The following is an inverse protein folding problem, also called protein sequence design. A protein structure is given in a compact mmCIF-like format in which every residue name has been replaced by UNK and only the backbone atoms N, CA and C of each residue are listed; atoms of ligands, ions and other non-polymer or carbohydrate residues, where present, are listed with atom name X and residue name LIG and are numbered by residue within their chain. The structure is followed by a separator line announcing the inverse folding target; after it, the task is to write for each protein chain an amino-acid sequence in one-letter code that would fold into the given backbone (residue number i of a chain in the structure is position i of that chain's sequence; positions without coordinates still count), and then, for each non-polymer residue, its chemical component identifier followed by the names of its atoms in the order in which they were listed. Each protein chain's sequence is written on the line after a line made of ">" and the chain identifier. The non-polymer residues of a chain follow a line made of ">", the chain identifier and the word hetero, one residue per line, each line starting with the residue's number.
data_IF_791947106056
#
_entry.id   IF_791947106056
#
_cell.length_a   1.000
_cell.length_b   1.000
_cell.length_c   1.000
_cell.angle_alpha   90.00
_cell.angle_beta   90.00
_cell.angle_gamma   90.00
#
_symmetry.space_group_name_H-M   'P 1'
#
loop_
_entity.id
_entity.type
_entity.pdbx_description
1 polymer ?
#
# COMPACT_ATOMS: atom_id res chain seq x y z
N UNK A 1 -23.44 5.42 9.62
CA UNK A 1 -23.41 5.82 8.34
C UNK A 1 -23.37 4.37 7.91
N UNK A 2 -24.01 3.82 7.25
CA UNK A 2 -24.07 2.89 6.12
C UNK A 2 -23.17 2.99 4.70
N UNK A 3 -21.90 2.07 4.95
CA UNK A 3 -21.35 2.92 3.67
C UNK A 3 -21.10 1.11 3.18
N UNK A 4 -21.29 0.81 1.68
CA UNK A 4 -20.86 -0.33 0.83
C UNK A 4 -19.70 0.50 -0.15
N UNK A 5 -18.92 -0.85 0.47
CA UNK A 5 -17.70 -1.17 -0.60
C UNK A 5 -17.83 -1.38 -1.84
N UNK A 6 -17.27 -1.10 -2.85
CA UNK A 6 -17.38 -2.35 -4.35
C UNK A 6 -15.88 -2.07 -4.62
N UNK A 7 -15.69 -3.53 -4.82
CA UNK A 7 -13.84 -4.09 -4.93
C UNK A 7 -14.18 -5.31 -6.15
N UNK A 8 -13.41 -5.33 -7.23
CA UNK A 8 -13.13 -6.44 -8.17
C UNK A 8 -13.25 -8.05 -7.14
N UNK A 9 -12.25 -7.87 -6.03
CA UNK A 9 -11.83 -9.27 -5.16
C UNK A 9 -11.46 -8.56 -4.19
N UNK A 10 -12.14 -9.54 -2.88
CA UNK A 10 -11.35 -9.44 -1.29
C UNK A 10 -10.66 -10.20 -0.65
N UNK A 11 -9.92 -10.99 -1.75
CA UNK A 11 -9.14 -11.99 -2.02
C UNK A 11 -7.55 -10.96 -1.78
N UNK A 12 -6.80 -11.50 -0.19
CA UNK A 12 -5.84 -10.44 0.25
C UNK A 12 -4.48 -10.92 -0.66
N UNK A 13 -4.60 -11.61 -1.35
CA UNK A 13 -3.05 -11.82 -2.59
C UNK A 13 -2.69 -11.07 -3.53
N UNK A 14 -4.10 -9.95 -3.44
CA UNK A 14 -3.85 -8.93 -4.41
C UNK A 14 -3.25 -7.92 -3.68
N UNK A 15 -3.20 -7.69 -2.57
CA UNK A 15 -3.05 -6.39 -1.54
C UNK A 15 -3.73 -5.04 -1.22
N UNK A 16 -2.90 -4.25 -1.95
CA UNK A 16 -3.57 -2.86 -1.28
C UNK A 16 -4.88 -2.25 -0.79
N UNK A 17 -5.47 -2.46 -2.10
CA UNK A 17 -7.04 -2.17 -2.09
C UNK A 17 -7.87 -3.04 -0.89
N UNK A 18 -7.53 -4.34 -0.51
CA UNK A 18 -8.67 -4.94 0.06
C UNK A 18 -7.58 -4.59 1.37
N UNK A 19 -6.52 -4.56 1.39
CA UNK A 19 -6.19 -4.07 3.23
C UNK A 19 -6.52 -3.09 3.42
N UNK A 20 -6.70 -1.68 2.32
CA UNK A 20 -7.37 -0.40 2.57
C UNK A 20 -8.89 -0.34 3.19
N UNK A 21 -9.72 -1.09 2.23
CA UNK A 21 -11.08 -1.73 2.92
C UNK A 21 -11.02 -2.46 4.01
N UNK A 22 -10.35 -3.99 4.68
CA UNK A 22 -10.35 -4.06 6.06
C UNK A 22 -9.66 -3.04 7.09
N UNK A 23 -8.65 -2.45 6.82
CA UNK A 23 -7.84 -1.47 7.97
C UNK A 23 -8.90 0.02 8.03
N UNK A 24 -9.67 0.43 6.96
CA UNK A 24 -10.63 1.51 7.14
C UNK A 24 -11.98 0.64 8.00
N UNK A 25 -12.45 -0.61 7.63
CA UNK A 25 -14.14 -0.55 7.81
C UNK A 25 -13.45 -0.92 9.85
N UNK A 26 -12.13 -1.87 10.09
CA UNK A 26 -12.33 -2.25 11.47
C UNK A 26 -12.75 -1.27 12.59
N UNK A 27 -11.96 0.37 12.18
CA UNK A 27 -12.10 1.16 12.83
C UNK A 27 -13.58 1.70 12.28
N UNK A 28 -14.31 1.82 11.16
CA UNK A 28 -15.43 2.52 11.05
C UNK A 28 -17.21 1.59 11.72
N UNK A 29 -16.70 0.44 12.14
CA UNK A 29 -17.48 -0.49 12.94
C UNK A 29 -17.05 -0.55 14.18
N UNK A 30 -15.81 -0.34 14.90
CA UNK A 30 -16.16 0.30 15.84
C UNK A 30 -16.40 1.59 16.80
N UNK A 31 -16.70 2.58 15.40
CA UNK A 31 -17.06 3.95 15.63
C UNK A 31 -18.66 3.61 15.38
N UNK A 32 -19.44 2.98 15.10
CA UNK A 32 -20.55 2.63 14.95
C UNK A 32 -21.27 2.60 13.59
N UNK A 33 -20.08 2.72 12.76
CA UNK A 33 -20.92 2.54 11.06
C UNK A 33 -21.00 1.38 10.96
N UNK A 34 -22.13 1.29 9.78
CA UNK A 34 -21.98 -0.36 9.02
C UNK A 34 -21.36 -0.27 8.18
N UNK A 35 -20.69 -1.31 7.86
CA UNK A 35 -19.64 -1.33 6.12
C UNK A 35 -19.79 -2.63 5.87
N UNK A 36 -20.17 -2.81 4.44
CA UNK A 36 -20.29 -4.15 3.87
C UNK A 36 -19.49 -3.97 2.65
N UNK A 37 -19.06 -5.16 1.94
CA UNK A 37 -18.53 -5.40 0.38
C UNK A 37 -19.20 -5.61 -0.64
N UNK A 38 -19.28 -4.91 -1.66
CA UNK A 38 -19.98 -5.93 -2.88
C UNK A 38 -18.55 -5.94 -3.61
N UNK A 39 -18.53 -7.58 -4.28
CA UNK A 39 -17.14 -7.79 -5.22
C UNK A 39 -17.90 -9.09 -6.12
N UNK A 40 -17.07 -9.44 -6.91
CA UNK A 40 -16.94 -9.80 -8.46
C UNK A 40 -16.51 -11.66 -7.91
N UNK A 41 -16.57 -11.49 -6.20
CA UNK A 41 -15.57 -13.16 -6.25
C UNK A 41 -16.93 -13.80 -6.39
N UNK A 42 -16.89 -15.64 -6.81
CA UNK A 42 -17.94 -16.13 -6.40
C UNK A 42 -18.66 -16.70 -5.11
N UNK A 43 -19.66 -16.64 -4.80
CA UNK A 43 -20.27 -17.24 -3.34
C UNK A 43 -19.39 -18.65 -3.17
N UNK A 44 -18.80 -19.55 -3.47
CA UNK A 44 -18.22 -20.67 -3.15
C UNK A 44 -16.34 -19.90 -2.62
N UNK A 45 -16.04 -18.78 -3.01
CA UNK A 45 -14.71 -18.64 -2.78
C UNK A 45 -14.59 -18.33 -1.28
N UNK A 46 -13.50 -19.35 -0.55
CA UNK A 46 -13.08 -18.89 0.67
C UNK A 46 -12.43 -17.86 1.16
N UNK A 47 -11.87 -16.93 0.62
CA UNK A 47 -11.51 -15.69 0.60
C UNK A 47 -13.14 -14.94 0.92
N UNK A 48 -13.98 -14.49 -0.04
CA UNK A 48 -14.96 -13.87 0.42
C UNK A 48 -15.91 -14.34 1.65
N UNK A 49 -15.63 -15.90 2.16
CA UNK A 49 -16.94 -16.13 3.56
C UNK A 49 -15.64 -15.76 4.20
N UNK A 50 -14.72 -16.18 4.63
CA UNK A 50 -13.57 -15.73 5.32
C UNK A 50 -13.21 -13.57 5.41
N UNK A 51 -13.60 -13.23 4.94
CA UNK A 51 -13.36 -11.51 5.17
C UNK A 51 -14.10 -10.92 6.27
N UNK A 52 -13.57 -10.48 6.83
CA UNK A 52 -13.91 -9.82 8.37
C UNK A 52 -15.02 -8.57 7.84
N UNK A 53 -15.99 -9.01 6.98
CA UNK A 53 -17.02 -7.93 6.73
C UNK A 53 -18.16 -8.92 5.45
N UNK A 54 -19.38 -8.34 6.09
CA UNK A 54 -20.51 -8.70 5.11
C UNK A 54 -19.72 -8.46 3.62
N UNK A 55 -19.73 -9.35 3.13
CA UNK A 55 -19.44 -9.41 1.45
C UNK A 55 -20.63 -9.85 0.64
N UNK A 56 -20.93 -9.48 -0.64
CA UNK A 56 -22.26 -9.64 -1.15
C UNK A 56 -21.59 -10.35 -2.59
N UNK A 57 -21.00 -11.36 -2.32
CA UNK A 57 -19.90 -12.22 -4.03
C UNK A 57 -21.18 -12.09 -5.09
N UNK A 58 -21.33 -11.40 -5.87
CA UNK A 58 -21.89 -11.04 -7.60
C UNK A 58 -21.23 -11.94 -8.22
N UNK A 59 -20.21 -12.24 -8.27
CA UNK A 59 -19.05 -13.09 -9.13
C UNK A 59 -20.02 -14.26 -9.64
N UNK A 60 -19.05 -15.39 -10.41
CA UNK A 60 -18.09 -14.77 -10.88
C UNK A 60 -17.90 -14.25 -12.06
N UNK A 61 -17.14 -13.40 -11.57
CA UNK A 61 -17.18 -11.99 -13.10
C UNK A 61 -16.10 -12.93 -14.29
N UNK A 62 -16.16 -12.51 -15.72
CA UNK A 62 -15.56 -12.95 -16.54
C UNK A 62 -14.13 -11.67 -17.19
N UNK A 63 -13.52 -12.79 -17.00
CA UNK A 63 -11.79 -11.70 -17.50
C UNK A 63 -12.17 -11.21 -18.59
N UNK A 64 -10.97 -10.02 -19.42
CA UNK A 64 -10.10 -9.95 -18.16
C UNK A 64 -10.67 -8.23 -17.82
N UNK A 65 -12.07 -7.87 -17.93
CA UNK A 65 -12.75 -7.12 -17.38
C UNK A 65 -13.44 -7.25 -15.83
N UNK A 66 -13.73 -8.43 -15.82
CA UNK A 66 -14.17 -9.00 -14.63
C UNK A 66 -15.90 -8.54 -14.84
N UNK A 67 -16.22 -8.75 -15.72
CA UNK A 67 -17.91 -8.33 -16.61
C UNK A 67 -18.92 -9.42 -15.55
N UNK A 68 -19.44 -8.51 -15.09
CA UNK A 68 -20.55 -9.38 -14.11
C UNK A 68 -21.74 -8.83 -14.48
N UNK A 69 -23.18 -9.72 -15.17
CA UNK A 69 -23.97 -9.34 -15.50
C UNK A 69 -25.38 -8.86 -14.37
N UNK A 70 -25.28 -9.18 -13.09
CA UNK A 70 -25.80 -9.45 -11.80
C UNK A 70 -25.46 -7.57 -10.82
N UNK A 71 -24.14 -7.31 -11.48
CA UNK A 71 -23.65 -6.13 -10.54
C UNK A 71 -24.21 -4.95 -11.05
N UNK A 72 -25.05 -4.28 -11.32
CA UNK A 72 -25.54 -3.20 -12.18
C UNK A 72 -27.19 -3.09 -11.35
N UNK A 73 -28.01 -4.71 -11.39
CA UNK A 73 -29.63 -4.56 -11.36
C UNK A 73 -29.60 -4.62 -9.67
N UNK A 74 -28.47 -5.06 -9.26
CA UNK A 74 -27.81 -5.67 -7.51
C UNK A 74 -27.83 -4.52 -7.21
N UNK A 75 -26.95 -3.36 -7.70
CA UNK A 75 -26.94 -2.14 -6.91
C UNK A 75 -28.04 -1.35 -7.59
N UNK A 76 -28.70 -1.35 -8.56
CA UNK A 76 -30.00 -0.76 -8.53
C UNK A 76 -30.72 -0.76 -7.67
N UNK A 77 -31.07 -1.98 -6.65
CA UNK A 77 -31.95 -2.79 -5.90
C UNK A 77 -31.88 -2.58 -4.28
N UNK A 78 -29.93 -1.91 -4.25
CA UNK A 78 -29.57 -2.23 -3.02
C UNK A 78 -28.81 -0.87 -2.48
N UNK A 79 -28.87 -0.24 -3.22
CA UNK A 79 -27.45 0.93 -3.10
C UNK A 79 -28.41 2.24 -1.96
N UNK A 80 -29.55 1.93 -2.39
CA UNK A 80 -30.75 3.19 -1.48
C UNK A 80 -30.73 2.61 0.36
N UNK A 81 -29.98 1.68 0.44
CA UNK A 81 -29.79 0.94 1.65
C UNK A 81 -28.49 1.78 2.40
N UNK A 82 -28.07 2.76 1.44
CA UNK A 82 -26.41 2.95 1.98
C UNK A 82 -26.48 4.25 1.77
N UNK A 83 -25.77 5.12 3.15
CA UNK A 83 -25.51 6.65 3.11
C UNK A 83 -24.40 6.52 1.50
N UNK A 84 -23.63 5.76 1.12
CA UNK A 84 -22.90 5.99 0.42
C UNK A 84 -21.93 4.54 -0.47
N UNK A 85 -21.87 4.95 -1.78
CA UNK A 85 -20.91 3.69 -2.19
C UNK A 85 -19.44 4.55 -2.36
N UNK A 86 -18.69 3.52 -2.15
CA UNK A 86 -17.13 3.33 -2.39
C UNK A 86 -16.75 2.59 -3.40
N UNK A 87 -15.91 2.86 -4.49
CA UNK A 87 -15.41 2.16 -5.85
C UNK A 87 -13.90 1.90 -5.14
N UNK A 88 -13.64 0.64 -5.31
CA UNK A 88 -12.09 0.48 -4.88
C UNK A 88 -11.28 0.29 -6.01
N UNK A 89 -10.60 1.05 -6.93
CA UNK A 89 -9.94 0.74 -8.08
C UNK A 89 -10.57 1.03 -9.70
N UNK A 90 -9.97 1.03 -10.42
CA UNK A 90 -10.12 1.29 -11.74
C UNK A 90 -10.08 0.39 -12.97
N UNK A 91 -10.71 0.62 -14.18
CA UNK A 91 -10.36 0.02 -15.23
C UNK A 91 -11.00 -1.64 -15.10
N UNK A 92 -12.02 -1.57 -14.35
CA UNK A 92 -12.25 -3.04 -14.01
C UNK A 92 -13.93 -2.80 -13.69
N UNK A 93 -14.73 -3.63 -13.85
CA UNK A 93 -16.37 -3.61 -14.58
C UNK A 93 -17.21 -2.88 -13.59
N UNK A 94 -16.79 -3.02 -12.10
CA UNK A 94 -17.18 -3.06 -10.65
C UNK A 94 -17.13 -1.04 -10.81
N UNK A 95 -16.77 -0.40 -11.08
CA UNK A 95 -16.46 1.20 -11.34
C UNK A 95 -17.50 1.68 -11.95
N UNK A 96 -17.42 0.89 -13.66
CA UNK A 96 -18.25 1.70 -15.04
C UNK A 96 -19.65 1.03 -13.76
N UNK A 97 -19.93 -0.31 -13.38
CA UNK A 97 -20.90 -0.49 -13.34
C UNK A 97 -21.40 0.36 -11.99
N UNK A 98 -20.78 0.52 -11.02
CA UNK A 98 -21.28 1.79 -9.83
C UNK A 98 -21.87 3.07 -10.31
N UNK A 99 -21.05 3.92 -11.39
CA UNK A 99 -21.72 4.88 -12.28
C UNK A 99 -23.52 4.55 -12.77
N UNK A 100 -22.97 3.15 -13.59
CA UNK A 100 -24.28 2.87 -14.51
C UNK A 100 -25.76 2.82 -13.54
N UNK A 101 -25.26 2.41 -12.63
CA UNK A 101 -26.26 2.22 -12.00
C UNK A 101 -26.88 3.61 -11.11
N UNK A 102 -25.97 4.31 -10.40
CA UNK A 102 -25.70 5.34 -9.58
C UNK A 102 -26.17 6.36 -10.37
N UNK A 103 -25.95 6.86 -11.21
CA UNK A 103 -25.78 8.20 -12.01
C UNK A 103 -26.94 9.07 -11.90
N UNK A 104 -28.22 8.52 -11.50
CA UNK A 104 -29.48 9.05 -11.17
C UNK A 104 -30.51 9.02 -9.66
N UNK A 105 -28.92 7.96 -9.19
CA UNK A 105 -29.33 7.38 -7.40
C UNK A 105 -29.29 8.57 -6.62
N UNK A 106 -30.00 8.84 -5.55
CA UNK A 106 -30.22 9.75 -4.26
C UNK A 106 -28.21 9.70 -3.60
N UNK A 107 -28.42 8.43 -3.70
CA UNK A 107 -27.17 7.65 -2.83
C UNK A 107 -25.66 7.95 -3.60
N UNK A 108 -25.21 8.55 -2.96
CA UNK A 108 -23.47 9.76 -3.79
C UNK A 108 -22.54 8.32 -3.89
N UNK A 109 -21.59 8.06 -5.02
CA UNK A 109 -20.49 7.51 -4.89
C UNK A 109 -19.43 8.15 -4.96
N UNK A 110 -18.40 7.44 -4.37
CA UNK A 110 -16.86 8.59 -4.23
C UNK A 110 -15.88 6.89 -5.19
N UNK A 111 -14.64 7.48 -5.05
CA UNK A 111 -14.08 6.54 -6.31
C UNK A 111 -12.81 6.77 -5.40
N UNK A 112 -11.92 5.62 -4.72
CA UNK A 112 -10.56 5.61 -4.71
C UNK A 112 -9.78 4.88 -5.64
N UNK A 113 -8.78 6.17 -6.55
CA UNK A 113 -7.98 5.18 -7.53
C UNK A 113 -6.97 4.36 -7.02
N UNK A 114 -6.31 4.12 -5.87
CA UNK A 114 -5.64 3.27 -5.59
C UNK A 114 -4.04 3.13 -6.34
N UNK A 115 -3.41 4.67 -6.95
CA UNK A 115 -2.15 4.47 -7.94
C UNK A 115 -2.76 4.44 -9.27
N UNK A 116 -3.97 3.86 -9.58
CA UNK A 116 -4.20 3.25 -10.71
C UNK A 116 -4.40 4.58 -11.70
N UNK A 117 -3.93 5.56 -11.91
CA UNK A 117 -3.94 7.08 -12.57
C UNK A 117 -2.63 7.07 -12.33
N UNK A 118 -1.77 6.34 -12.06
CA UNK A 118 0.08 6.65 -12.20
C UNK A 118 0.47 7.13 -13.38
N UNK A 119 1.12 7.83 -13.48
CA UNK A 119 2.02 7.82 -15.08
C UNK A 119 2.79 7.16 -15.35
N UNK A 120 3.23 6.35 -14.24
CA UNK A 120 4.24 5.30 -14.07
C UNK A 120 3.95 4.52 -15.47
N UNK A 121 2.92 3.44 -15.46
CA UNK A 121 2.12 2.67 -16.38
C UNK A 121 2.19 3.39 -17.59
N UNK A 122 1.97 4.06 -18.18
CA UNK A 122 2.28 5.27 -19.22
C UNK A 122 3.85 4.54 -19.74
N UNK A 123 5.03 4.77 -19.19
CA UNK A 123 6.12 4.71 -19.52
C UNK A 123 6.44 3.31 -19.57
N UNK A 124 5.85 2.31 -18.66
CA UNK A 124 6.14 1.09 -18.77
C UNK A 124 5.77 0.71 -19.76
N UNK A 125 4.43 0.58 -20.36
CA UNK A 125 3.48 -0.48 -20.56
C UNK A 125 3.04 0.41 -21.72
N UNK A 126 3.58 1.15 -22.66
CA UNK A 126 2.86 2.10 -23.66
C UNK A 126 1.95 1.62 -24.78
N UNK A 127 1.79 0.37 -25.09
CA UNK A 127 0.80 -0.65 -25.89
C UNK A 127 -0.94 -0.62 -24.86
N UNK A 128 -0.39 -0.67 -23.29
CA UNK A 128 -1.69 -0.65 -22.67
C UNK A 128 -2.04 0.09 -22.42
N UNK A 129 -1.47 1.52 -22.18
CA UNK A 129 -1.87 2.69 -22.12
C UNK A 129 -2.43 3.27 -23.12
N UNK A 130 -2.17 3.44 -23.91
CA UNK A 130 -3.27 2.85 -25.81
C UNK A 130 -4.64 2.64 -25.30
N UNK A 131 -4.46 1.30 -25.06
CA UNK A 131 -5.64 0.92 -24.97
C UNK A 131 -6.65 1.34 -24.14
N UNK A 132 -6.03 1.95 -22.52
CA UNK A 132 -6.47 2.80 -21.64
C UNK A 132 -7.31 3.63 -22.40
N UNK A 133 -6.56 4.86 -23.09
CA UNK A 133 -6.50 5.93 -23.74
C UNK A 133 -7.84 5.73 -24.61
N UNK A 134 -8.10 4.96 -25.55
CA UNK A 134 -8.90 4.68 -25.89
C UNK A 134 -10.37 4.24 -25.55
N UNK A 135 -10.07 3.20 -24.16
CA UNK A 135 -11.72 3.15 -23.40
C UNK A 135 -11.96 4.38 -22.13
N UNK A 136 -11.06 5.62 -22.27
CA UNK A 136 -10.90 6.31 -21.08
C UNK A 136 -12.26 7.09 -20.91
N UNK A 137 -12.91 8.22 -22.47
CA UNK A 137 -13.61 8.96 -22.70
C UNK A 137 -14.88 8.21 -22.57
N UNK A 138 -15.08 6.95 -22.48
CA UNK A 138 -16.93 6.55 -22.14
C UNK A 138 -16.36 5.37 -20.78
N UNK A 139 -15.42 4.80 -20.45
CA UNK A 139 -14.91 4.14 -19.52
C UNK A 139 -14.68 4.52 -18.11
N UNK A 140 -13.74 5.35 -17.93
CA UNK A 140 -13.06 5.66 -16.43
C UNK A 140 -13.49 7.25 -15.82
N UNK A 141 -13.32 8.27 -17.49
CA UNK A 141 -13.28 9.50 -17.03
C UNK A 141 -14.69 9.62 -16.98
N UNK A 142 -15.97 9.67 -17.26
CA UNK A 142 -17.05 9.54 -16.93
C UNK A 142 -17.44 9.39 -14.99
N UNK A 143 -16.44 7.52 -14.93
CA UNK A 143 -16.83 6.99 -13.70
C UNK A 143 -15.98 8.37 -12.64
N UNK A 144 -14.72 8.79 -13.11
CA UNK A 144 -14.54 9.45 -12.03
C UNK A 144 -15.74 11.58 -11.90
N UNK A 145 -15.83 12.00 -13.35
CA UNK A 145 -16.33 12.91 -13.06
C UNK A 145 -17.90 13.09 -12.88
N UNK A 146 -18.28 12.15 -12.80
CA UNK A 146 -19.91 11.60 -12.05
C UNK A 146 -20.13 11.31 -10.60
N UNK A 147 -18.08 10.92 -10.29
CA UNK A 147 -18.19 10.67 -8.39
C UNK A 147 -18.87 12.08 -7.65
N UNK A 148 -19.41 11.96 -6.74
CA UNK A 148 -19.16 12.98 -5.79
C UNK A 148 -18.30 13.77 -5.50
N UNK A 149 -16.76 12.81 -5.24
CA UNK A 149 -15.73 12.86 -4.67
C UNK A 149 -14.74 11.50 -5.46
N UNK A 150 -13.65 12.28 -5.76
CA UNK A 150 -12.08 11.01 -6.46
C UNK A 150 -11.48 11.65 -5.53
N UNK A 151 -11.32 9.74 -4.31
CA UNK A 151 -10.31 10.00 -2.97
C UNK A 151 -9.18 9.32 -3.25
N UNK A 152 -8.14 10.35 -2.94
CA UNK A 152 -6.68 10.08 -3.04
C UNK A 152 -5.90 9.76 -2.26
N UNK A 153 -4.84 8.56 -1.82
CA UNK A 153 -4.37 7.82 -0.46
C UNK A 153 -3.55 9.25 -0.29
N UNK A 154 -2.86 9.90 -1.00
CA UNK A 154 -1.92 10.41 -0.73
C UNK A 154 -1.98 12.18 -1.74
N UNK A 155 -1.26 13.10 -0.91
CA UNK A 155 -0.77 14.03 -2.30
C UNK A 155 -0.09 14.13 -3.27
N UNK A 156 0.67 13.16 -3.41
CA UNK A 156 1.65 12.60 -4.51
C UNK A 156 0.69 12.02 -5.73
N UNK A 157 -0.21 10.64 -5.13
CA UNK A 157 -1.18 10.23 -6.35
C UNK A 157 -2.32 11.43 -6.43
N UNK A 158 -2.65 12.45 -6.25
CA UNK A 158 -3.51 13.31 -6.66
C UNK A 158 -2.56 14.00 -7.59
N UNK A 159 -1.66 14.45 -7.33
CA UNK A 159 -0.69 15.74 -8.25
C UNK A 159 0.12 14.38 -9.75
N UNK A 160 0.30 12.93 -9.45
CA UNK A 160 0.33 12.18 -10.30
C UNK A 160 -1.05 11.55 -10.86
N UNK A 161 -1.90 11.79 -10.42
CA UNK A 161 -2.97 11.71 -11.81
C UNK A 161 -3.20 12.65 -12.43
N UNK A 162 -3.26 13.66 -12.44
CA UNK A 162 -3.38 14.97 -13.38
C UNK A 162 -3.01 14.66 -14.34
N UNK A 163 -1.43 14.28 -14.59
CA UNK A 163 -0.37 13.85 -15.44
C UNK A 163 -1.16 12.48 -16.24
N UNK A 164 -1.92 11.90 -16.20
CA UNK A 164 -2.37 10.25 -16.38
C UNK A 164 -2.84 10.70 -17.95
N UNK A 165 -3.60 10.96 -17.89
CA UNK A 165 -4.75 10.98 -18.94
C UNK A 165 -5.21 12.28 -19.58
N UNK A 166 -5.69 12.87 -20.92
CA UNK A 166 -6.32 13.90 -20.81
C UNK A 166 -7.42 14.00 -20.94
N UNK A 167 -8.27 14.75 -20.71
CA UNK A 167 -9.74 14.99 -20.29
C UNK A 167 -9.90 14.90 -18.97
N UNK A 168 -9.07 15.09 -18.32
CA UNK A 168 -8.76 14.51 -16.76
C UNK A 168 -10.03 15.90 -16.13
N UNK A 169 -10.86 15.34 -15.33
CA UNK A 169 -11.49 16.87 -14.65
C UNK A 169 -12.44 15.71 -13.25
N UNK A 170 -12.48 15.85 -12.53
CA UNK A 170 -13.17 15.14 -11.22
C UNK A 170 -12.77 16.15 -9.85
N UNK A 171 -13.75 16.11 -8.92
CA UNK A 171 -13.54 16.70 -7.64
C UNK A 171 -12.58 15.95 -7.06
N UNK A 172 -11.59 16.35 -6.74
CA UNK A 172 -10.38 15.66 -6.11
C UNK A 172 -10.65 16.01 -4.66
N UNK A 173 -10.56 14.69 -3.75
CA UNK A 173 -10.19 14.77 -2.02
C UNK A 173 -9.15 13.99 -1.62
N UNK A 174 -8.16 14.25 -0.68
CA UNK A 174 -6.95 13.63 0.01
C UNK A 174 -7.53 12.98 1.28
N UNK A 175 -7.91 11.72 1.30
CA UNK A 175 -8.01 10.46 2.19
C UNK A 175 -7.18 9.73 2.49
N UNK A 176 -6.01 10.25 3.33
CA UNK A 176 -4.82 9.47 3.55
C UNK A 176 -4.82 8.33 4.15
N UNK A 177 -4.50 7.17 3.82
CA UNK A 177 -4.67 6.08 4.11
C UNK A 177 -3.88 5.74 5.70
N UNK A 178 -4.13 4.57 6.21
CA UNK A 178 -3.42 4.44 7.38
C UNK A 178 -3.47 2.72 7.76
N UNK A 179 -2.57 2.39 9.06
CA UNK A 179 -2.51 1.25 9.32
C UNK A 179 -2.84 1.08 11.23
N UNK A 180 -3.12 0.10 11.50
CA UNK A 180 -3.45 0.12 12.96
C UNK A 180 -1.84 0.36 13.33
N UNK A 181 -2.05 0.97 15.04
CA UNK A 181 -1.10 0.87 15.66
C UNK A 181 -0.51 -0.67 16.62
N UNK A 182 0.79 -0.95 15.88
CA UNK A 182 1.14 -2.43 16.54
C UNK A 182 0.54 -2.70 17.79
N UNK A 183 0.00 -4.14 18.29
CA UNK A 183 -0.58 -3.96 19.63
C UNK A 183 0.40 -5.78 20.08
N UNK A 184 0.20 -5.43 21.65
CA UNK A 184 1.30 -6.37 22.28
C UNK A 184 2.90 -6.21 22.54
N UNK A 185 3.76 -7.14 23.13
CA UNK A 185 4.61 -6.25 24.13
C UNK A 185 5.84 -6.38 22.82
N UNK A 186 6.08 -5.45 22.87
CA UNK A 186 7.16 -5.21 21.49
C UNK A 186 9.34 -5.69 21.91
N UNK A 187 8.89 -6.32 23.21
CA UNK A 187 10.37 -6.70 23.10
C UNK A 187 9.95 -8.39 22.74
N UNK A 188 8.62 -9.02 23.41
CA UNK A 188 8.43 -10.21 23.25
C UNK A 188 8.27 -10.51 21.76
N UNK A 189 7.86 -9.64 20.85
CA UNK A 189 7.81 -9.43 19.28
C UNK A 189 9.20 -9.87 18.96
N UNK A 190 10.00 -9.22 19.42
CA UNK A 190 11.44 -8.35 18.52
C UNK A 190 11.83 -10.07 19.31
N UNK A 191 12.03 -10.45 20.36
CA UNK A 191 12.64 -11.78 20.58
C UNK A 191 11.73 -12.66 20.18
N UNK A 192 10.92 -13.13 19.94
CA UNK A 192 10.02 -13.96 19.06
C UNK A 192 10.86 -14.06 17.32
N UNK A 193 10.86 -12.86 16.60
CA UNK A 193 11.80 -12.88 15.70
C UNK A 193 13.07 -13.61 15.68
N UNK A 194 13.97 -12.50 16.63
CA UNK A 194 15.43 -13.06 16.87
C UNK A 194 15.22 -14.50 17.27
N UNK A 195 14.59 -15.17 17.68
CA UNK A 195 14.10 -16.73 18.38
C UNK A 195 14.44 -17.42 16.79
N UNK A 196 13.38 -17.33 15.97
CA UNK A 196 13.32 -18.23 14.85
C UNK A 196 14.61 -17.51 13.58
N UNK A 197 15.42 -16.55 13.89
CA UNK A 197 16.72 -16.14 13.24
C UNK A 197 17.98 -15.40 14.31
N UNK A 198 18.54 -16.87 14.82
CA UNK A 198 19.29 -16.65 15.96
C UNK A 198 20.43 -16.07 15.36
N UNK A 199 20.97 -16.02 14.50
CA UNK A 199 21.97 -15.75 13.69
C UNK A 199 22.36 -13.88 13.60
N UNK A 200 20.51 -13.36 14.17
CA UNK A 200 20.45 -11.90 13.31
C UNK A 200 20.62 -11.25 14.71
N UNK A 201 21.05 -11.96 16.27
CA UNK A 201 21.06 -11.53 17.62
C UNK A 201 22.57 -10.60 17.37
N UNK A 202 22.26 -9.47 18.18
CA UNK A 202 23.71 -8.51 18.36
C UNK A 202 23.83 -7.33 17.01
N UNK A 203 23.20 -7.81 15.64
CA UNK A 203 23.41 -7.21 14.33
C UNK A 203 22.52 -6.07 14.48
N UNK A 204 23.28 -5.01 14.01
CA UNK A 204 22.21 -4.27 12.96
C UNK A 204 21.73 -4.36 11.93
N UNK A 205 20.01 -4.24 12.04
CA UNK A 205 19.40 -4.97 11.04
C UNK A 205 18.87 -3.92 10.23
N UNK A 206 19.10 -4.26 8.69
CA UNK A 206 18.53 -3.33 7.49
C UNK A 206 17.18 -4.08 7.19
N UNK A 207 16.52 -3.42 7.34
CA UNK A 207 14.92 -4.08 6.63
C UNK A 207 14.45 -4.11 5.35
N UNK A 208 13.87 -4.91 4.70
CA UNK A 208 13.53 -4.41 3.34
C UNK A 208 11.97 -6.10 3.82
N UNK A 209 10.89 -5.01 3.97
CA UNK A 209 9.12 -5.81 3.84
C UNK A 209 9.01 -5.72 2.47
N UNK A 210 8.41 -6.43 1.49
CA UNK A 210 7.62 -6.51 0.75
C UNK A 210 7.34 -7.53 -0.06
N UNK A 211 6.64 -7.63 -1.03
CA UNK A 211 7.20 -8.88 -2.28
C UNK A 211 8.13 -8.72 -3.26
N UNK A 212 8.87 -9.81 -3.56
CA UNK A 212 9.99 -10.02 -4.15
C UNK A 212 9.70 -10.09 -5.49
N UNK A 213 9.74 -8.56 -5.88
CA UNK A 213 9.60 -7.99 -7.28
C UNK A 213 10.20 -7.00 -7.80
N UNK A 214 10.64 -7.45 -9.04
CA UNK A 214 11.67 -6.07 -9.51
C UNK A 214 11.08 -4.86 -9.38
N UNK A 215 9.30 -4.26 -9.04
CA UNK A 215 8.86 -2.68 -9.23
C UNK A 215 9.46 -2.17 -7.34
N UNK A 216 9.81 -3.63 -6.45
CA UNK A 216 10.16 -3.20 -5.26
C UNK A 216 11.73 -2.73 -4.81
N UNK A 217 12.96 -3.08 -5.83
CA UNK A 217 14.14 -2.55 -5.55
C UNK A 217 14.53 -3.40 -4.68
N UNK A 218 14.49 -5.11 -4.71
CA UNK A 218 15.41 -5.83 -4.06
C UNK A 218 16.81 -5.88 -4.16
N UNK A 219 17.04 -5.62 -5.91
CA UNK A 219 17.94 -5.72 -6.37
C UNK A 219 19.00 -4.39 -5.78
N UNK A 220 18.10 -3.18 -5.69
CA UNK A 220 18.96 -2.06 -5.21
C UNK A 220 19.31 -2.03 -3.88
N UNK A 221 18.80 -2.47 -3.54
CA UNK A 221 18.74 -2.49 -1.68
C UNK A 221 20.05 -3.48 -1.35
N UNK A 222 19.97 -4.68 -1.96
CA UNK A 222 20.86 -5.46 -2.01
C UNK A 222 22.71 -4.81 -2.56
N UNK A 223 22.42 -4.53 -3.34
CA UNK A 223 23.73 -3.40 -4.07
C UNK A 223 24.05 -2.59 -3.47
N UNK A 224 23.10 -1.48 -2.40
CA UNK A 224 23.49 -0.69 -2.07
C UNK A 224 24.02 -0.78 -0.83
N UNK A 225 23.50 -2.12 -0.53
CA UNK A 225 23.74 -2.95 1.34
C UNK A 225 25.26 -2.99 1.03
N UNK A 226 25.38 -3.87 0.09
CA UNK A 226 26.80 -4.51 -0.48
C UNK A 226 28.23 -2.99 -0.24
N UNK A 227 27.91 -2.24 -1.38
CA UNK A 227 28.71 -0.88 -1.47
C UNK A 227 28.43 -0.02 -0.11
N UNK A 228 28.12 -0.01 0.88
CA UNK A 228 28.06 1.15 2.00
C UNK A 228 28.03 0.43 3.61
N UNK A 229 27.25 -0.42 3.69
CA UNK A 229 26.69 -1.31 4.74
C UNK A 229 27.50 -2.35 5.03
N UNK A 230 27.66 -3.35 3.75
CA UNK A 230 28.90 -4.34 4.21
C UNK A 230 30.39 -4.06 4.23
N UNK A 231 30.71 -2.75 4.89
CA UNK A 231 32.04 -2.54 4.85
C UNK A 231 31.66 -2.75 6.70
N UNK A 232 31.02 -2.42 7.46
CA UNK A 232 30.68 -2.98 8.66
C UNK A 232 30.17 -4.33 9.08
N UNK A 233 30.97 -5.08 9.59
CA UNK A 233 30.74 -6.94 10.19
C UNK A 233 29.18 -6.60 10.80
N UNK A 234 28.83 -5.69 11.98
CA UNK A 234 27.48 -5.71 12.68
C UNK A 234 26.64 -5.67 11.72
N UNK A 235 26.45 -4.88 10.34
CA UNK A 235 25.47 -5.04 9.35
C UNK A 235 24.82 -6.14 9.01
N UNK A 236 23.69 -6.23 9.08
CA UNK A 236 22.85 -7.69 8.39
C UNK A 236 21.41 -6.58 7.53
N UNK A 237 21.31 -7.11 6.41
CA UNK A 237 20.06 -7.13 5.34
C UNK A 237 19.43 -8.43 5.75
N UNK A 238 17.90 -7.91 5.90
CA UNK A 238 16.64 -8.98 6.42
C UNK A 238 15.57 -8.20 5.04
N UNK A 239 15.67 -9.58 4.16
CA UNK A 239 14.60 -9.47 3.10
C UNK A 239 13.44 -10.27 3.45
N UNK A 240 12.35 -9.46 3.62
CA UNK A 240 11.31 -10.51 3.97
C UNK A 240 9.94 -10.07 3.19
N UNK A 241 9.62 -11.11 2.79
CA UNK A 241 8.19 -11.32 2.27
C UNK A 241 8.10 -12.32 1.16
N UNK A 242 6.43 -12.83 0.60
CA UNK A 242 6.63 -13.40 -0.71
C UNK A 242 7.37 -13.11 -1.72
N UNK A 243 8.03 -14.32 -2.42
CA UNK A 243 8.49 -14.50 -3.99
C UNK A 243 7.29 -15.10 -4.62
N UNK A 244 6.95 -13.77 -5.46
CA UNK A 244 5.41 -14.39 -6.64
C UNK A 244 6.04 -14.59 -7.98
N UNK A 245 7.45 -14.39 -8.16
CA UNK A 245 7.55 -14.12 -9.12
C UNK A 245 9.08 -14.83 -9.72
N UNK A 246 9.35 -15.85 -8.62
CA UNK A 246 10.81 -16.51 -8.64
C UNK A 246 11.75 -15.62 -8.95
N UNK A 247 11.54 -14.62 -8.45
CA UNK A 247 12.75 -13.48 -8.57
C UNK A 247 13.70 -13.65 -7.95
N UNK A 248 13.90 -13.98 -6.61
CA UNK A 248 14.72 -14.71 -5.81
C UNK A 248 16.07 -15.39 -6.26
N UNK A 249 15.83 -16.47 -6.86
CA UNK A 249 16.56 -17.41 -7.31
C UNK A 249 17.63 -16.79 -8.33
N UNK A 250 17.20 -15.32 -9.05
CA UNK A 250 17.74 -14.10 -9.72
C UNK A 250 18.92 -13.41 -8.54
N UNK A 251 18.21 -13.22 -7.57
CA UNK A 251 18.83 -11.91 -6.26
C UNK A 251 19.85 -13.02 -5.66
N UNK A 252 19.50 -14.17 -5.11
CA UNK A 252 20.93 -15.13 -4.86
C UNK A 252 22.07 -15.35 -5.55
N UNK A 253 21.94 -15.18 -6.59
CA UNK A 253 23.17 -15.24 -6.87
C UNK A 253 23.95 -13.64 -7.13
N UNK A 254 23.17 -12.73 -7.04
CA UNK A 254 23.86 -11.97 -6.93
C UNK A 254 24.59 -11.49 -5.61
N UNK A 255 24.07 -11.94 -4.53
CA UNK A 255 24.27 -11.54 -3.30
C UNK A 255 25.86 -12.24 -2.95
N UNK A 256 25.99 -13.37 -3.75
CA UNK A 256 27.23 -14.35 -4.28
C UNK A 256 28.18 -13.72 -4.47
N UNK A 257 27.62 -12.94 -5.76
CA UNK A 257 29.16 -12.08 -6.92
C UNK A 257 29.51 -10.68 -5.95
N UNK A 258 28.82 -10.31 -4.64
CA UNK A 258 28.86 -9.55 -4.27
C UNK A 258 29.63 -9.60 -2.74
N UNK A 259 29.68 -10.92 -2.48
CA UNK A 259 30.31 -11.20 -1.73
C UNK A 259 29.31 -10.74 -0.14
N UNK A 260 27.99 -11.16 -0.12
CA UNK A 260 27.46 -10.62 1.17
C UNK A 260 26.19 -11.63 1.51
N UNK A 261 26.20 -12.82 0.79
CA UNK A 261 25.69 -14.11 0.69
C UNK A 261 25.23 -14.37 2.60
N UNK A 262 26.76 -14.30 2.79
CA UNK A 262 26.36 -14.76 4.60
C UNK A 262 25.25 -13.37 5.81
N UNK A 263 25.54 -12.59 5.12
CA UNK A 263 24.89 -10.85 6.12
C UNK A 263 23.56 -10.87 4.99
N UNK A 264 22.75 -11.63 4.19
CA UNK A 264 21.64 -11.39 3.60
C UNK A 264 20.49 -12.68 4.29
N UNK A 265 19.77 -12.40 4.90
CA UNK A 265 18.88 -13.25 5.31
C UNK A 265 17.53 -13.29 4.64
N UNK A 266 16.79 -14.23 4.13
CA UNK A 266 15.64 -14.29 3.53
C UNK A 266 14.69 -15.06 4.14
N UNK A 267 13.72 -14.02 5.17
CA UNK A 267 12.92 -14.85 5.49
C UNK A 267 11.32 -15.07 4.94
N UNK A 268 11.53 -15.28 4.19
CA UNK A 268 9.54 -15.09 3.60
C UNK A 268 8.60 -14.67 3.75
N UNK A 269 7.50 -15.32 3.46
CA UNK A 269 6.26 -14.22 4.30
C UNK A 269 6.24 -14.48 5.79
N UNK A 270 6.37 -13.72 6.62
CA UNK A 270 6.54 -13.22 7.83
C UNK A 270 4.97 -12.68 7.82
N UNK A 271 4.31 -12.80 9.02
CA UNK A 271 3.09 -12.44 9.54
C UNK A 271 2.50 -12.56 10.94
N UNK A 272 1.65 -11.78 11.91
CA UNK A 272 1.24 -11.09 12.85
C UNK A 272 2.54 -10.42 14.20
N UNK A 273 2.86 -11.58 15.05
CA UNK A 273 4.26 -11.29 15.83
C UNK A 273 5.22 -11.26 15.35
N UNK A 274 5.56 -12.24 14.39
CA UNK A 274 7.23 -12.32 13.52
C UNK A 274 7.28 -10.98 12.98
N UNK A 275 6.25 -10.43 12.28
CA UNK A 275 5.92 -9.51 11.33
C UNK A 275 6.41 -7.85 11.88
N UNK A 276 5.61 -8.20 13.20
CA UNK A 276 6.03 -6.80 13.95
C UNK A 276 7.82 -6.75 14.28
N UNK A 277 7.67 -8.18 15.24
CA UNK A 277 9.27 -8.43 15.64
C UNK A 277 10.48 -7.98 14.76
N UNK A 278 10.33 -8.41 13.26
CA UNK A 278 11.20 -7.71 12.49
C UNK A 278 11.38 -6.09 12.15
N UNK A 279 10.32 -5.50 12.28
CA UNK A 279 10.72 -4.30 12.24
C UNK A 279 10.69 -3.70 13.79
N UNK A 280 10.95 -4.29 15.10
CA UNK A 280 11.64 -3.48 16.16
C UNK A 280 12.69 -4.34 16.49
N UNK A 281 13.07 -5.23 15.42
CA UNK A 281 14.38 -5.40 15.85
C UNK A 281 15.40 -4.82 15.16
N UNK A 282 14.93 -4.13 14.07
CA UNK A 282 15.76 -3.37 13.03
C UNK A 282 16.04 -2.10 13.34
N UNK A 283 16.73 -1.33 12.75
CA UNK A 283 17.68 -0.14 12.89
C UNK A 283 17.00 0.67 11.84
N UNK A 284 16.90 0.55 10.75
CA UNK A 284 16.31 1.03 9.65
C UNK A 284 15.19 0.43 8.71
N UNK A 285 14.48 0.74 7.95
CA UNK A 285 13.93 0.24 7.14
C UNK A 285 14.16 0.54 5.48
N UNK A 286 14.61 -0.08 4.58
CA UNK A 286 14.95 0.24 3.16
C UNK A 286 13.46 0.17 1.83
N UNK A 287 13.26 0.79 1.48
CA UNK A 287 12.08 0.08 0.22
C UNK A 287 12.43 1.28 -0.93
N UNK A 288 13.23 1.09 -2.12
CA UNK A 288 13.96 1.64 -3.22
C UNK A 288 12.69 1.04 -4.44
N UNK A 289 11.43 1.09 -3.93
CA UNK A 289 10.41 0.96 -4.69
C UNK A 289 10.66 1.90 -6.01
N UNK A 290 10.25 1.01 -7.32
CA UNK A 290 9.97 2.06 -8.53
C UNK A 290 8.64 2.80 -8.67
N UNK A 291 7.90 1.86 -8.10
CA UNK A 291 6.29 2.64 -7.76
C UNK A 291 5.56 1.85 -6.63
N UNK A 292 4.88 2.75 -5.82
CA UNK A 292 4.54 1.98 -4.44
C UNK A 292 3.09 3.60 -4.11
N UNK A 293 1.77 3.17 -4.41
CA UNK A 293 1.06 4.36 -4.25
C UNK A 293 0.51 4.58 -2.91
N UNK A 294 0.60 3.81 -1.61
CA UNK A 294 0.58 4.11 -0.31
C UNK A 294 1.41 3.82 0.43
N UNK A 295 2.28 2.41 0.58
CA UNK A 295 3.04 1.71 0.58
C UNK A 295 3.05 1.54 2.57
N UNK A 296 2.05 1.06 2.72
CA UNK A 296 1.56 0.41 3.75
C UNK A 296 2.73 -0.29 4.67
N UNK A 297 3.72 -0.95 4.17
CA UNK A 297 5.06 -1.46 5.12
C UNK A 297 5.72 0.13 5.31
N UNK A 298 5.38 0.74 4.95
CA UNK A 298 6.20 2.58 5.34
C UNK A 298 5.78 2.93 6.52
N UNK A 299 4.30 3.14 6.96
CA UNK A 299 3.51 3.26 7.78
C UNK A 299 3.61 2.32 9.02
N UNK A 300 3.70 0.54 8.64
CA UNK A 300 4.21 0.07 9.39
C UNK A 300 5.56 0.23 10.19
N UNK A 301 6.65 0.47 9.52
CA UNK A 301 7.73 0.63 10.17
C UNK A 301 8.02 1.75 10.77
N UNK A 302 7.31 2.91 10.70
CA UNK A 302 7.25 4.50 11.44
C UNK A 302 6.40 3.96 12.60
N UNK A 303 4.94 3.17 12.51
CA UNK A 303 4.44 2.61 13.87
C UNK A 303 5.53 2.09 14.42
N UNK A 304 6.32 1.64 14.62
CA UNK A 304 7.60 0.60 15.37
C UNK A 304 8.30 1.58 15.70
N UNK A 305 8.78 3.13 15.17
CA UNK A 305 9.45 4.31 15.59
C UNK A 305 10.81 3.73 14.91
N UNK A 306 10.91 3.00 13.71
CA UNK A 306 11.88 2.40 12.65
C UNK A 306 11.95 3.72 11.43
N UNK A 307 13.26 4.48 11.42
CA UNK A 307 13.23 5.06 10.56
C UNK A 307 13.21 4.76 8.82
N UNK A 308 12.69 5.32 8.13
CA UNK A 308 12.47 4.97 6.89
C UNK A 308 13.37 5.44 5.52
N UNK A 309 14.24 4.63 4.85
CA UNK A 309 15.05 5.12 3.64
C UNK A 309 14.42 4.67 2.60
N UNK A 310 13.37 5.40 1.71
CA UNK A 310 12.60 5.13 0.90
C UNK A 310 13.05 5.56 -0.37
N UNK A 311 12.67 5.77 -1.53
CA UNK A 311 13.03 6.09 -2.92
C UNK A 311 11.38 7.38 -3.62
N UNK A 312 11.57 8.36 -3.89
CA UNK A 312 11.01 9.73 -4.15
C UNK A 312 9.87 8.78 -5.25
N UNK A 313 9.63 7.42 -5.18
CA UNK A 313 8.47 7.08 -5.99
C UNK A 313 7.53 5.74 -4.99
N UNK A 314 7.60 5.98 -3.55
CA UNK A 314 6.69 6.26 -2.44
C UNK A 314 6.22 7.03 -2.07
N UNK A 315 5.02 7.06 -2.62
CA UNK A 315 3.84 8.04 -3.08
C UNK A 315 3.73 9.01 -1.50
N UNK A 316 4.20 8.55 -0.73
CA UNK A 316 3.94 9.16 0.68
C UNK A 316 5.55 9.84 1.25
N UNK A 317 6.04 9.87 0.06
CA UNK A 317 7.66 10.54 0.53
C UNK A 317 8.04 11.69 1.04
N UNK A 318 6.62 12.77 0.47
CA UNK A 318 6.93 14.22 1.06
C UNK A 318 6.26 13.98 2.46
N UNK A 319 5.86 13.25 3.04
CA UNK A 319 5.30 13.10 4.41
C UNK A 319 6.22 13.16 5.45
N UNK A 320 7.36 11.34 4.92
CA UNK A 320 8.12 10.59 5.56
C UNK A 320 9.36 11.97 5.70
N UNK A 321 9.84 12.85 4.47
CA UNK A 321 10.34 13.74 4.27
C UNK A 321 10.46 15.34 5.10
N UNK A 322 9.36 15.65 4.90
CA UNK A 322 8.69 16.79 5.51
C UNK A 322 8.81 16.46 7.06
N UNK A 323 8.31 15.92 7.53
CA UNK A 323 8.19 15.58 9.05
C UNK A 323 9.39 14.68 9.61
N UNK A 324 10.76 14.85 8.43
CA UNK A 324 12.14 14.35 8.92
C UNK A 324 11.88 12.56 9.87
N UNK A 325 11.24 11.30 9.42
CA UNK A 325 10.79 10.65 9.75
C UNK A 325 11.86 9.73 9.06
N UNK A 326 12.72 10.04 8.22
CA UNK A 326 13.74 9.33 7.15
C UNK A 326 14.03 9.79 6.16
N UNK A 327 14.75 9.09 5.20
CA UNK A 327 15.63 9.89 3.91
C UNK A 327 15.10 9.49 2.73
N UNK A 328 14.97 9.83 1.72
CA UNK A 328 14.51 10.32 0.70
C UNK A 328 15.31 10.23 -0.82
N UNK A 329 15.52 9.83 -1.48
CA UNK A 329 16.53 9.90 -2.45
C UNK A 329 15.59 9.24 -4.52
N UNK A 330 15.93 9.02 -4.89
CA UNK A 330 15.88 8.98 -6.30
C UNK A 330 15.80 6.97 -6.09
N UNK A 331 14.83 6.29 -7.39
CA UNK A 331 15.06 4.86 -7.47
C UNK A 331 15.62 4.10 -8.06
N UNK A 332 17.36 4.13 -7.84
CA UNK A 332 18.62 4.02 -8.42
C UNK A 332 19.79 3.86 -7.53
N UNK A 333 20.59 2.78 -7.64
CA UNK A 333 21.73 2.72 -7.24
C UNK A 333 22.31 3.78 -6.31
N UNK A 334 22.77 4.46 -7.02
CA UNK A 334 23.32 5.92 -6.26
C UNK A 334 21.99 6.47 -5.24
N UNK A 335 21.29 6.54 -6.00
CA UNK A 335 19.87 7.14 -4.53
C UNK A 335 20.11 6.05 -3.03
N UNK A 336 19.79 4.62 -3.26
CA UNK A 336 19.79 3.77 -2.08
C UNK A 336 21.12 3.91 -1.27
N UNK A 337 22.23 3.76 -1.88
CA UNK A 337 23.38 4.09 -1.59
C UNK A 337 24.01 5.52 -0.88
N UNK A 338 23.24 6.30 -1.28
CA UNK A 338 23.38 7.59 -0.68
C UNK A 338 22.62 7.74 0.69
N UNK A 339 21.19 6.96 0.89
CA UNK A 339 20.00 7.03 2.05
C UNK A 339 21.09 6.08 3.02
N UNK A 340 21.37 5.09 2.71
CA UNK A 340 22.45 4.14 3.49
C UNK A 340 23.54 5.04 4.01
N UNK A 341 24.19 6.00 3.05
CA UNK A 341 25.73 6.26 3.51
C UNK A 341 24.68 7.47 4.57
N UNK A 342 24.14 7.98 4.21
CA UNK A 342 23.43 9.27 5.05
C UNK A 342 23.30 9.01 7.00
N UNK A 343 22.41 7.91 6.19
CA UNK A 343 22.08 6.97 7.67
C UNK A 343 23.58 6.59 8.70
N UNK A 344 25.01 6.28 7.67
CA UNK A 344 25.85 5.70 8.33
C UNK A 344 26.41 6.85 9.15
N UNK A 345 26.38 7.97 8.35
CA UNK A 345 27.19 9.49 9.47
C UNK A 345 26.46 9.83 9.98
N UNK A 346 25.09 9.55 10.29
CA UNK A 346 24.18 10.57 11.50
C UNK A 346 25.11 9.57 12.79
N UNK A 347 25.07 10.60 13.78
CA UNK A 347 25.51 10.79 15.16
C UNK A 347 24.54 9.71 16.20
N UNK A 348 24.15 9.17 17.06
CA UNK A 348 23.55 8.42 17.99
C UNK A 348 22.00 9.05 18.16
N UNK A 349 22.28 10.23 19.21
CA UNK A 349 21.21 11.24 18.92
C UNK A 349 20.71 12.05 18.17
N UNK A 350 20.88 11.96 16.65
CA UNK A 350 20.46 11.97 15.13
C UNK A 350 19.50 11.16 14.96
N UNK A 351 20.33 9.75 14.93
CA UNK A 351 19.06 8.88 14.82
C UNK A 351 18.13 8.35 15.89
N UNK A 352 18.06 8.67 16.81
CA UNK A 352 17.44 8.61 17.76
C UNK A 352 16.58 9.96 17.84
N UNK A 353 16.61 10.51 17.54
CA UNK A 353 15.90 11.67 17.33
C UNK A 353 14.69 11.57 15.69
N UNK A 354 15.14 11.09 14.63
CA UNK A 354 14.90 10.39 13.91
C UNK A 354 13.99 9.37 13.96
N UNK A 355 13.73 8.42 15.15
CA UNK A 355 13.25 7.59 15.45
C UNK A 355 11.75 7.80 16.31
N UNK A 356 12.54 8.89 16.92
CA UNK A 356 11.14 9.89 17.74
C UNK A 356 9.71 10.69 16.38
N UNK A 357 11.17 10.98 15.64
CA UNK A 357 10.00 11.73 14.45
C UNK A 357 9.39 10.79 13.82
N UNK A 358 9.83 9.71 13.37
CA UNK A 358 9.15 8.12 12.42
C UNK A 358 8.09 7.88 13.47
N UNK A 359 8.08 7.64 14.73
CA UNK A 359 6.90 7.32 15.39
C UNK A 359 6.00 8.70 15.38
N UNK A 360 5.79 10.05 15.81
CA UNK A 360 5.16 11.04 15.37
C UNK A 360 4.49 11.07 14.43
N UNK A 361 5.64 11.06 13.02
CA UNK A 361 4.93 11.05 11.63
C UNK A 361 3.70 9.90 11.82
N UNK A 362 4.06 8.94 12.38
CA UNK A 362 3.11 7.40 11.98
C UNK A 362 1.68 8.15 13.11
N UNK A 363 1.98 8.36 13.97
CA UNK A 363 0.36 8.88 14.46
C UNK A 363 0.05 10.13 14.54
N UNK A 364 0.70 11.29 13.25
CA UNK A 364 0.01 12.55 12.94
C UNK A 364 -0.63 12.12 11.90
N UNK A 365 -0.25 11.34 10.90
CA UNK A 365 -0.86 11.02 9.26
C UNK A 365 -1.01 9.55 9.06
N UNK A 366 -0.66 8.83 9.78
CA UNK A 366 -0.56 7.52 9.38
C UNK A 366 -1.70 6.33 9.80
N UNK A 367 -1.48 6.82 11.07
CA UNK A 367 -2.92 6.10 12.32
C UNK A 367 -4.64 5.80 11.45
N UNK A 368 -4.61 4.51 11.86
CA UNK A 368 -6.06 4.18 10.45
C UNK A 368 -7.19 5.10 11.48
N UNK A 369 -6.87 5.54 12.31
CA UNK A 369 -8.37 6.43 12.96
C UNK A 369 -8.33 7.41 12.50
N UNK A 370 -7.47 8.31 12.08
CA UNK A 370 -6.84 9.44 11.31
C UNK A 370 -7.64 9.12 9.87
N UNK A 371 -7.51 8.36 9.30
CA UNK A 371 -7.81 8.19 7.91
C UNK A 371 -9.23 7.64 8.10
N UNK A 372 -9.61 6.97 8.88
CA UNK A 372 -11.28 7.00 8.98
C UNK A 372 -11.75 7.96 9.41
N UNK A 373 -11.58 9.08 10.29
CA UNK A 373 -12.09 10.10 10.03
C UNK A 373 -11.77 11.18 9.36
N UNK A 374 -11.25 10.97 8.42
CA UNK A 374 -10.89 11.96 7.04
C UNK A 374 -11.81 11.32 6.33
N UNK A 375 -12.49 9.65 6.10
CA UNK A 375 -13.14 9.49 5.25
C UNK A 375 -15.10 9.68 5.65
N UNK A 376 -14.58 9.54 7.03
CA UNK A 376 -16.96 9.94 6.83
C UNK A 376 -16.49 11.61 6.93
N UNK A 377 -15.53 12.64 6.95
CA UNK A 377 -15.80 13.93 6.64
C UNK A 377 -15.88 14.33 5.29
N UNK A 378 -15.07 13.41 4.35
CA UNK A 378 -15.03 13.25 2.93
C UNK A 378 -16.29 12.91 2.55
N UNK A 379 -16.85 11.80 2.85
CA UNK A 379 -18.52 11.10 2.94
C UNK A 379 -19.51 12.36 3.36
N UNK A 380 -19.53 12.74 4.44
CA UNK A 380 -20.59 13.98 4.78
C UNK A 380 -20.18 14.93 3.93
N UNK A 381 -19.63 15.55 3.69
CA UNK A 381 -19.52 17.00 3.14
C UNK A 381 -20.11 16.95 1.76
N UNK A 382 -21.18 17.75 2.25
CA UNK A 382 -22.28 18.32 0.59
C UNK A 382 -22.02 18.99 -0.29
#
# INVERSE_FOLDING_TARGET
>A
MRILHTITTVNPAVGGPVEAVRQLASVLLSDGHQVEVASVDAPEDDHAKDFPLPVHPLGPGTRPYWYNARFVPWLRENAGNYDAVIVNGLWEYHSFAVRRALRHSSTPYFVFTHGMLDPWFKRKYPLKHLKKCMYWPWGEHPVLRDARAVLFTCEEERVLARRSFWLYRCNEVVVTLGTASPTGDSEAQARAFLGRFPHLRGKRLALFMGRIHPKKGCDLAIEAFAKVLAKDPCWHLVIAGPDQVGWQAELSPLTEQLRVADRVTWTGMIKGHEKWGAFRASEIFVLPSHTENFGFVVAEALACAVPTLISDKVNIWREVERDGAGLVAPDDLAGTASLLLQWSNLSEPERNAMRRRAKECFLNRFEVRKAASALINALSSN
#
